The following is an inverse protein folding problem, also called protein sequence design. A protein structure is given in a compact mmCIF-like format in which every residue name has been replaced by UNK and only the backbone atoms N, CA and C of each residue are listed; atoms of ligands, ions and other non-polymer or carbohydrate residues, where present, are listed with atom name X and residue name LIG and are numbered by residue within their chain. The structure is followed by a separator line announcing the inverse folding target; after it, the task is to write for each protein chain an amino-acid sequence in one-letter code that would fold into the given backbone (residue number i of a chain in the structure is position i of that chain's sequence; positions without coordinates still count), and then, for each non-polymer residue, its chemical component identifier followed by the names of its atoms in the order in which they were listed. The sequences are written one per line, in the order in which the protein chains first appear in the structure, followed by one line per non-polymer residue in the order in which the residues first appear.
data_IF_623501544164
#
_entry.id   IF_623501544164
#
_cell.length_a   1.000
_cell.length_b   1.000
_cell.length_c   1.000
_cell.angle_alpha   90.00
_cell.angle_beta   90.00
_cell.angle_gamma   90.00
#
_symmetry.space_group_name_H-M   'P 1'
#
loop_
_entity.id
_entity.type
_entity.pdbx_description
1 polymer ?
#
# COMPACT_ATOMS: atom_id res chain seq x y z
N UNK A 1 70.48 21.64 -9.74
CA UNK A 1 69.33 21.01 -9.60
C UNK A 1 67.75 22.16 -9.10
N UNK A 2 67.01 22.03 -9.83
CA UNK A 2 65.94 22.98 -10.06
C UNK A 2 64.87 22.52 -9.53
N UNK A 3 63.92 22.82 -8.50
CA UNK A 3 62.78 22.21 -8.09
C UNK A 3 61.52 22.93 -8.42
N UNK A 4 61.74 23.77 -9.52
CA UNK A 4 60.82 24.29 -9.95
C UNK A 4 60.06 23.96 -11.54
N UNK A 5 60.23 23.43 -11.91
CA UNK A 5 59.92 22.68 -12.72
C UNK A 5 58.63 21.24 -12.77
N UNK A 6 58.25 20.62 -11.64
CA UNK A 6 57.20 19.91 -11.26
C UNK A 6 56.07 20.72 -11.15
N UNK A 7 55.68 22.24 -10.51
CA UNK A 7 54.54 22.51 -9.98
C UNK A 7 54.06 22.80 -11.35
N UNK A 8 54.51 23.59 -12.44
CA UNK A 8 54.05 23.82 -13.46
C UNK A 8 53.37 22.95 -14.38
N UNK A 9 53.31 20.91 -14.19
CA UNK A 9 52.68 20.29 -14.67
C UNK A 9 51.63 19.50 -13.92
N UNK A 10 51.69 20.06 -12.57
CA UNK A 10 50.51 20.15 -11.91
C UNK A 10 49.22 21.02 -11.82
N UNK A 11 49.26 22.02 -11.68
CA UNK A 11 48.42 22.99 -12.29
C UNK A 11 47.83 22.19 -13.68
N UNK A 12 48.33 22.76 -15.15
CA UNK A 12 47.67 22.10 -15.95
C UNK A 12 47.08 20.39 -15.86
N UNK A 13 47.44 19.65 -14.91
CA UNK A 13 46.76 18.50 -15.02
C UNK A 13 45.06 18.91 -14.43
N UNK A 14 45.14 20.22 -13.35
CA UNK A 14 43.99 20.25 -12.79
C UNK A 14 43.26 21.04 -13.54
N UNK A 15 43.81 21.39 -14.22
CA UNK A 15 43.08 21.84 -15.28
C UNK A 15 41.81 21.63 -16.20
N UNK A 16 42.68 20.24 -16.23
CA UNK A 16 41.88 19.31 -17.36
C UNK A 16 41.04 18.43 -16.29
N UNK A 17 40.90 18.72 -15.51
CA UNK A 17 40.02 17.88 -14.35
C UNK A 17 38.54 18.22 -13.81
N UNK A 18 38.72 20.13 -14.44
CA UNK A 18 37.64 20.69 -14.53
C UNK A 18 36.35 20.61 -15.70
N UNK A 19 36.10 19.04 -15.66
CA UNK A 19 34.70 18.69 -15.95
C UNK A 19 33.77 19.07 -15.53
N UNK A 20 33.48 20.77 -15.50
CA UNK A 20 32.31 21.50 -14.94
C UNK A 20 31.00 19.96 -15.59
N UNK A 21 30.50 19.59 -14.64
CA UNK A 21 29.13 18.81 -14.45
C UNK A 21 28.39 19.76 -14.00
N UNK A 22 28.04 21.10 -14.72
CA UNK A 22 26.67 22.08 -15.18
C UNK A 22 25.82 20.65 -15.27
N UNK A 23 25.38 20.48 -14.07
CA UNK A 23 23.60 20.00 -14.28
C UNK A 23 23.21 20.93 -15.01
N UNK A 24 23.08 20.85 -16.10
CA UNK A 24 22.15 21.79 -17.18
C UNK A 24 20.78 21.04 -16.33
N UNK A 25 20.19 22.27 -15.47
CA UNK A 25 18.89 21.90 -15.13
C UNK A 25 18.38 21.54 -16.20
N UNK A 26 17.90 20.55 -16.75
CA UNK A 26 16.60 20.18 -17.94
C UNK A 26 16.02 20.63 -17.16
N UNK A 27 15.19 21.50 -18.63
CA UNK A 27 13.68 22.21 -18.06
C UNK A 27 12.66 21.09 -17.84
N UNK A 28 12.20 21.34 -16.01
CA UNK A 28 10.97 20.20 -15.75
C UNK A 28 10.24 19.50 -16.90
N UNK A 29 10.28 18.48 -17.18
CA UNK A 29 9.66 17.43 -18.04
C UNK A 29 7.88 18.05 -18.11
N UNK A 30 7.54 18.61 -19.14
CA UNK A 30 5.98 18.66 -19.57
C UNK A 30 4.89 17.81 -19.03
N UNK A 31 3.93 18.36 -18.28
CA UNK A 31 3.01 17.03 -17.99
C UNK A 31 2.82 16.15 -19.18
N UNK A 32 2.52 16.39 -20.25
CA UNK A 32 2.03 15.65 -21.39
C UNK A 32 3.00 14.31 -21.17
N UNK A 33 4.62 14.83 -21.26
CA UNK A 33 6.05 14.16 -21.24
C UNK A 33 5.89 13.29 -20.12
N UNK A 34 5.51 13.59 -19.09
CA UNK A 34 5.36 12.77 -17.73
C UNK A 34 4.17 11.64 -18.03
N UNK A 35 3.14 12.12 -18.51
CA UNK A 35 2.00 11.35 -18.60
C UNK A 35 1.93 10.10 -19.22
N UNK A 36 3.00 10.66 -20.96
CA UNK A 36 3.68 9.53 -21.47
C UNK A 36 4.44 8.73 -20.91
N UNK A 37 5.37 8.85 -20.42
CA UNK A 37 6.48 7.94 -19.87
C UNK A 37 5.85 7.36 -18.39
N UNK A 38 4.62 7.19 -18.11
CA UNK A 38 3.98 6.23 -17.00
C UNK A 38 4.04 4.84 -17.86
N UNK A 39 4.03 4.90 -19.36
CA UNK A 39 3.89 3.52 -19.68
C UNK A 39 5.20 3.09 -20.68
N UNK A 40 5.95 4.15 -20.22
CA UNK A 40 7.78 3.86 -20.30
C UNK A 40 8.18 2.29 -20.29
N UNK A 41 8.82 1.72 -20.86
CA UNK A 41 9.46 -0.37 -20.68
C UNK A 41 10.28 0.00 -19.68
N UNK A 42 10.97 0.99 -19.05
CA UNK A 42 12.07 1.37 -18.19
C UNK A 42 11.40 1.80 -16.99
N UNK A 43 11.42 1.15 -15.60
CA UNK A 43 10.80 1.25 -14.33
C UNK A 43 11.36 2.70 -13.80
N UNK A 44 12.47 2.76 -13.93
CA UNK A 44 12.79 4.08 -13.68
C UNK A 44 12.29 5.47 -14.05
N UNK A 45 12.20 4.93 -15.07
CA UNK A 45 11.63 6.28 -16.51
C UNK A 45 10.08 6.27 -15.59
N UNK A 46 8.86 5.40 -15.10
CA UNK A 46 7.83 5.70 -14.99
C UNK A 46 7.21 5.79 -13.37
N UNK A 47 8.81 5.63 -12.33
CA UNK A 47 8.40 5.36 -11.20
C UNK A 47 8.48 7.51 -11.26
N UNK A 48 10.45 7.88 -11.91
CA UNK A 48 10.30 9.11 -12.02
C UNK A 48 9.00 9.55 -12.35
N UNK A 49 8.49 9.34 -13.31
CA UNK A 49 6.77 10.17 -14.14
C UNK A 49 5.99 10.41 -13.03
N UNK A 50 5.74 9.25 -12.24
CA UNK A 50 4.82 8.86 -11.72
C UNK A 50 4.96 9.91 -10.40
N UNK A 51 6.24 9.83 -9.31
CA UNK A 51 6.58 10.87 -8.54
C UNK A 51 6.11 12.31 -8.82
N UNK A 52 6.55 12.54 -10.02
CA UNK A 52 6.93 13.99 -10.26
C UNK A 52 5.31 14.43 -10.37
N UNK A 53 4.32 13.72 -11.04
CA UNK A 53 3.16 13.82 -11.06
C UNK A 53 2.60 13.67 -9.80
N UNK A 54 2.81 13.29 -8.93
CA UNK A 54 1.73 12.87 -7.67
C UNK A 54 2.55 14.28 -7.12
N UNK A 55 3.97 14.58 -6.93
CA UNK A 55 3.92 15.84 -6.49
C UNK A 55 3.98 17.07 -6.97
N UNK A 56 3.36 17.33 -8.18
CA UNK A 56 2.47 18.15 -8.71
C UNK A 56 1.30 18.21 -8.51
N UNK A 57 0.61 16.74 -8.40
CA UNK A 57 -0.78 16.89 -8.06
C UNK A 57 -1.18 17.41 -6.83
N UNK A 58 -0.28 16.91 -5.76
CA UNK A 58 -0.62 16.95 -4.60
C UNK A 58 -0.18 18.34 -4.00
N UNK A 59 0.27 18.93 -4.60
CA UNK A 59 1.70 20.61 -4.22
C UNK A 59 0.71 21.70 -5.18
N UNK A 60 -0.42 21.36 -5.79
CA UNK A 60 -1.41 22.21 -6.44
C UNK A 60 -0.28 22.96 -7.40
N UNK A 61 -0.03 22.09 -8.08
CA UNK A 61 0.86 22.87 -9.36
C UNK A 61 0.23 21.97 -11.11
N UNK A 62 -0.81 21.35 -10.74
CA UNK A 62 -1.49 20.86 -11.52
C UNK A 62 -2.50 22.03 -11.92
N UNK A 63 -2.80 22.03 -13.56
CA UNK A 63 -4.51 22.81 -13.83
C UNK A 63 -5.37 22.38 -13.15
N UNK A 64 -6.84 22.28 -13.52
CA UNK A 64 -7.77 21.47 -13.42
C UNK A 64 -7.77 20.69 -14.88
N UNK A 65 -7.31 20.99 -16.06
CA UNK A 65 -7.60 20.40 -16.87
C UNK A 65 -6.32 19.48 -17.15
N UNK A 66 -5.50 19.09 -16.45
CA UNK A 66 -4.57 18.44 -16.37
C UNK A 66 -5.12 17.45 -15.45
N UNK A 67 -5.47 17.68 -13.79
CA UNK A 67 -6.05 17.13 -13.04
C UNK A 67 -7.40 16.05 -13.45
N UNK A 68 -7.97 16.56 -14.32
CA UNK A 68 -8.83 15.70 -15.64
C UNK A 68 -8.69 14.74 -16.16
N UNK A 69 -7.47 15.01 -17.52
CA UNK A 69 -6.33 14.24 -17.83
C UNK A 69 -5.92 13.33 -17.31
N UNK A 70 -5.39 13.52 -16.07
CA UNK A 70 -4.88 11.98 -15.02
C UNK A 70 -5.82 11.38 -14.95
N UNK A 71 -7.20 11.75 -14.51
CA UNK A 71 -8.32 10.77 -13.78
C UNK A 71 -8.74 10.23 -14.81
N UNK A 72 -9.36 10.90 -16.58
CA UNK A 72 -9.34 10.05 -17.30
C UNK A 72 -8.03 9.30 -18.00
N UNK A 73 -6.71 9.17 -17.34
CA UNK A 73 -6.00 8.23 -17.88
C UNK A 73 -5.91 6.96 -16.87
N UNK A 74 -6.79 6.95 -15.92
CA UNK A 74 -7.39 5.48 -14.58
C UNK A 74 -7.88 4.60 -15.72
N UNK A 75 -8.78 5.04 -16.77
CA UNK A 75 -9.38 4.30 -17.71
C UNK A 75 -8.82 4.03 -19.06
N UNK A 76 -7.19 4.29 -18.96
CA UNK A 76 -6.38 4.09 -20.62
C UNK A 76 -6.27 2.39 -20.93
N UNK A 77 -5.99 2.51 -21.81
CA UNK A 77 -6.18 0.88 -22.82
C UNK A 77 -4.62 0.61 -22.24
N UNK A 78 -3.95 0.98 -21.99
CA UNK A 78 -2.35 0.79 -21.28
C UNK A 78 -2.86 0.84 -20.13
N UNK A 79 -2.57 -0.54 -19.71
CA UNK A 79 -3.04 -0.87 -18.17
C UNK A 79 -1.76 -0.72 -16.74
N UNK A 80 -0.46 -0.05 -17.46
CA UNK A 80 0.36 0.25 -16.73
C UNK A 80 0.22 1.65 -16.87
N UNK A 81 -0.30 2.49 -17.30
CA UNK A 81 -0.63 4.41 -17.43
C UNK A 81 -1.38 3.96 -16.68
N UNK A 82 -3.00 3.22 -16.58
CA UNK A 82 -4.11 3.18 -16.18
C UNK A 82 -3.73 2.75 -14.19
N UNK A 83 -3.33 2.35 -14.00
CA UNK A 83 -2.80 2.09 -12.68
C UNK A 83 -1.50 3.30 -12.44
N UNK A 84 -0.67 3.73 -12.68
CA UNK A 84 0.16 4.99 -11.93
C UNK A 84 -0.64 5.58 -12.05
N UNK A 85 -2.12 6.01 -12.89
CA UNK A 85 -2.79 7.43 -13.24
C UNK A 85 -3.73 7.06 -11.76
N UNK A 86 -4.32 6.43 -11.43
CA UNK A 86 -5.09 6.06 -10.28
C UNK A 86 -4.15 6.55 -9.06
N UNK A 87 -3.04 5.66 -8.93
CA UNK A 87 -2.48 6.24 -7.95
C UNK A 87 -1.89 7.72 -7.31
N UNK A 88 -1.80 8.15 -8.76
CA UNK A 88 -1.37 9.96 -8.35
C UNK A 88 -2.74 10.61 -8.33
N UNK A 89 -3.57 10.30 -8.88
CA UNK A 89 -5.31 10.96 -8.71
C UNK A 89 -5.60 10.53 -6.82
N UNK A 90 -5.62 9.31 -7.03
CA UNK A 90 -5.56 9.12 -5.39
C UNK A 90 -4.98 9.79 -4.47
N UNK A 91 -3.46 10.10 -4.22
CA UNK A 91 -2.98 10.49 -4.03
C UNK A 91 -3.09 12.01 -3.78
N UNK A 92 -3.57 12.74 -4.83
CA UNK A 92 -4.43 14.15 -4.78
C UNK A 92 -5.58 13.34 -4.17
N UNK A 93 -6.60 13.01 -4.37
CA UNK A 93 -7.95 12.77 -3.63
C UNK A 93 -7.34 12.61 -2.05
N UNK A 94 -6.31 11.59 -1.55
CA UNK A 94 -6.00 11.80 -0.02
C UNK A 94 -5.35 13.24 0.45
N UNK A 95 -5.09 14.01 -0.83
CA UNK A 95 -4.39 15.11 0.27
C UNK A 95 -6.13 16.11 0.41
N UNK A 96 -7.15 16.16 0.01
CA UNK A 96 -7.75 16.56 0.05
C UNK A 96 -8.54 16.76 1.95
N UNK A 97 -9.05 17.71 2.23
CA UNK A 97 -9.31 17.80 3.62
C UNK A 97 -10.86 16.94 3.55
N UNK A 98 -11.91 17.44 2.92
CA UNK A 98 -13.15 16.19 2.70
C UNK A 98 -12.65 14.43 2.85
N UNK A 99 -11.82 14.32 2.17
CA UNK A 99 -10.99 12.92 1.98
C UNK A 99 -11.01 12.27 3.60
N UNK A 100 -10.16 12.71 4.14
CA UNK A 100 -9.38 12.53 5.15
C UNK A 100 -10.63 12.75 6.54
N UNK A 101 -11.37 13.69 6.23
CA UNK A 101 -12.67 13.59 7.17
C UNK A 101 -13.58 12.19 7.28
N UNK A 102 -13.52 11.99 5.90
CA UNK A 102 -14.84 11.05 5.96
C UNK A 102 -13.84 9.43 6.35
N UNK A 103 -12.51 9.04 6.15
CA UNK A 103 -11.56 8.20 6.31
C UNK A 103 -11.73 8.30 7.64
N UNK A 104 -11.31 9.56 8.20
CA UNK A 104 -11.63 9.57 9.65
C UNK A 104 -12.47 9.47 10.65
N UNK A 105 -14.07 9.26 9.75
CA UNK A 105 -15.08 9.66 10.09
C UNK A 105 -15.63 7.69 10.39
N UNK A 106 -15.46 7.07 9.59
CA UNK A 106 -16.37 5.82 9.04
C UNK A 106 -14.94 4.86 8.58
N UNK A 107 -13.95 5.52 8.38
CA UNK A 107 -12.68 4.10 7.85
C UNK A 107 -12.43 3.22 8.67
N UNK A 108 -12.31 1.83 7.91
CA UNK A 108 -12.06 0.65 8.80
C UNK A 108 -10.33 0.86 8.61
N UNK A 109 -9.56 0.15 9.76
CA UNK A 109 -8.33 0.05 9.02
C UNK A 109 -7.47 -0.70 10.30
N UNK A 110 -7.00 -1.93 9.99
CA UNK A 110 -6.14 -3.02 10.62
C UNK A 110 -5.10 -2.13 11.44
N UNK A 111 -5.18 -2.11 12.36
CA UNK A 111 -3.99 -1.95 13.47
C UNK A 111 -2.90 -2.94 13.82
N UNK A 112 -3.16 -4.12 14.18
CA UNK A 112 -2.39 -5.69 14.37
C UNK A 112 -2.81 -6.53 13.54
N UNK A 113 -2.00 -7.04 12.77
CA UNK A 113 -2.37 -8.31 11.89
C UNK A 113 -2.32 -9.62 12.93
N UNK A 114 -3.27 -10.50 12.85
CA UNK A 114 -3.01 -11.94 13.26
C UNK A 114 -1.54 -13.08 13.12
N UNK A 115 -0.88 -12.77 14.61
CA UNK A 115 0.14 -13.36 14.43
C UNK A 115 0.44 -15.05 14.38
N UNK A 116 1.00 -15.43 13.37
CA UNK A 116 1.22 -17.25 13.08
C UNK A 116 2.28 -17.54 14.92
N UNK A 117 1.73 -18.08 15.40
CA UNK A 117 2.87 -19.13 16.14
C UNK A 117 2.59 -20.49 15.35
N UNK A 118 3.27 -21.24 14.92
CA UNK A 118 3.03 -22.81 14.58
C UNK A 118 3.03 -23.85 15.69
N UNK A 119 3.44 -23.66 17.05
CA UNK A 119 4.21 -24.26 17.95
C UNK A 119 3.11 -25.09 18.80
N UNK A 120 1.58 -23.82 18.71
CA UNK A 120 0.59 -24.80 19.82
C UNK A 120 -0.85 -25.43 19.29
N UNK A 121 -1.01 -26.07 18.08
CA UNK A 121 -2.25 -26.40 17.67
C UNK A 121 -3.50 -25.54 17.79
N UNK A 122 -3.89 -24.97 18.46
CA UNK A 122 -4.88 -23.90 18.94
C UNK A 122 -4.90 -22.93 18.81
N UNK A 123 -4.67 -21.96 18.14
CA UNK A 123 -4.94 -20.45 18.07
C UNK A 123 -6.11 -19.91 17.73
N UNK A 124 -6.69 -19.38 18.82
CA UNK A 124 -7.77 -18.64 19.06
C UNK A 124 -6.73 -16.80 18.91
N UNK A 125 -7.17 -15.97 18.00
CA UNK A 125 -5.93 -15.28 17.88
C UNK A 125 -6.44 -13.73 17.85
N UNK A 126 -6.15 -12.53 18.69
CA UNK A 126 -6.63 -11.30 18.41
C UNK A 126 -6.31 -10.30 17.53
N UNK A 127 -7.09 -9.66 16.73
CA UNK A 127 -6.71 -8.96 15.96
C UNK A 127 -7.10 -7.83 16.29
N UNK A 128 -6.34 -6.26 16.04
CA UNK A 128 -7.03 -4.84 16.45
C UNK A 128 -7.36 -4.34 15.22
N UNK A 129 -8.18 -3.53 15.25
CA UNK A 129 -8.88 -2.29 14.32
C UNK A 129 -9.60 -0.92 14.50
N UNK A 130 -9.13 -0.21 13.95
CA UNK A 130 -10.09 1.14 14.32
C UNK A 130 -11.44 1.21 13.29
N UNK A 131 -11.89 1.88 13.63
CA UNK A 131 -12.81 2.05 12.75
C UNK A 131 -13.24 3.93 13.72
N UNK A 132 -13.79 4.29 12.82
CA UNK A 132 -13.16 6.30 12.99
C UNK A 132 -11.78 6.42 14.06
N UNK A 133 -12.19 6.89 15.19
CA UNK A 133 -11.53 6.62 16.74
C UNK A 133 -11.74 5.96 17.71
N UNK A 134 -12.48 5.34 17.44
CA UNK A 134 -12.69 3.76 17.96
C UNK A 134 -11.92 2.25 17.54
N UNK A 135 -10.94 2.04 18.57
CA UNK A 135 -10.31 0.44 18.55
C UNK A 135 -11.32 -0.45 19.06
N UNK A 136 -11.04 -1.61 17.57
CA UNK A 136 -12.34 -2.93 17.81
C UNK A 136 -10.81 -3.67 18.23
N UNK A 137 -11.94 -5.00 18.24
CA UNK A 137 -10.97 -6.53 18.53
C UNK A 137 -11.86 -7.60 17.74
N UNK A 138 -11.02 -8.24 16.86
CA UNK A 138 -11.54 -9.21 16.35
C UNK A 138 -10.66 -10.88 16.58
N UNK A 139 -11.22 -11.92 17.20
CA UNK A 139 -10.61 -12.93 17.39
C UNK A 139 -11.01 -13.94 16.23
N UNK A 140 -9.91 -15.01 15.39
CA UNK A 140 -10.05 -15.55 14.58
C UNK A 140 -9.52 -17.31 15.17
N UNK A 141 -10.03 -18.25 14.14
CA UNK A 141 -11.28 -18.21 13.12
C UNK A 141 -12.62 -18.38 13.62
N UNK A 142 -12.57 -18.81 15.08
CA UNK A 142 -14.35 -19.34 15.21
C UNK A 142 -14.83 -18.27 15.90
N UNK A 143 -14.75 -16.94 15.55
CA UNK A 143 -15.71 -16.04 16.49
C UNK A 143 -16.40 -15.06 15.43
N UNK A 144 -17.46 -14.72 15.28
CA UNK A 144 -18.13 -13.60 14.20
C UNK A 144 -17.88 -12.80 14.61
N UNK A 145 -17.21 -12.28 15.15
CA UNK A 145 -16.46 -10.89 15.44
C UNK A 145 -15.45 -10.58 14.08
N UNK A 146 -14.63 -12.06 13.87
CA UNK A 146 -13.63 -11.61 12.38
C UNK A 146 -14.64 -11.80 11.61
N UNK A 147 -16.02 -12.45 10.73
CA UNK A 147 -16.59 -12.18 9.74
C UNK A 147 -17.08 -10.79 9.58
N UNK A 148 -17.38 -10.05 10.58
CA UNK A 148 -18.37 -8.98 11.14
C UNK A 148 -16.77 -7.84 10.48
N UNK A 149 -15.94 -7.92 11.02
CA UNK A 149 -14.52 -6.79 10.97
C UNK A 149 -14.35 -6.94 9.42
N UNK A 150 -14.49 -7.99 8.76
CA UNK A 150 -13.87 -8.44 7.19
C UNK A 150 -14.90 -7.93 6.18
N UNK A 151 -16.65 -7.76 7.08
CA UNK A 151 -17.31 -7.27 6.35
C UNK A 151 -17.17 -5.85 6.01
N UNK A 152 -17.12 -5.45 7.30
CA UNK A 152 -16.99 -3.78 7.31
C UNK A 152 -15.62 -3.66 6.97
N UNK A 153 -14.68 -4.23 6.52
CA UNK A 153 -13.56 -3.71 6.14
C UNK A 153 -13.58 -4.05 4.66
N UNK A 154 -14.34 -5.24 4.07
CA UNK A 154 -15.29 -5.23 2.70
C UNK A 154 -15.87 -3.71 1.99
N UNK A 155 -16.62 -3.65 2.77
CA UNK A 155 -17.46 -2.63 2.28
C UNK A 155 -17.03 -1.35 2.62
N UNK A 156 -16.47 -0.83 3.79
CA UNK A 156 -15.35 0.24 3.29
C UNK A 156 -14.58 0.40 2.19
N UNK A 157 -13.96 -0.50 2.00
CA UNK A 157 -12.89 -0.57 0.78
C UNK A 157 -13.74 -0.52 -0.73
N UNK A 158 -15.02 -0.44 -0.79
CA UNK A 158 -15.49 -0.13 -2.59
C UNK A 158 -15.87 0.91 -2.22
N UNK A 159 -15.76 1.89 -1.12
CA UNK A 159 -16.48 3.56 -0.78
C UNK A 159 -14.97 3.95 -1.33
N UNK A 160 -13.40 3.81 -0.51
CA UNK A 160 -12.44 4.14 -0.84
C UNK A 160 -12.20 4.13 -2.45
N UNK A 161 -12.62 2.82 -3.01
CA UNK A 161 -12.33 2.66 -4.20
C UNK A 161 -13.01 3.24 -5.31
N UNK A 162 -14.06 3.76 -4.92
CA UNK A 162 -14.92 4.78 -5.56
C UNK A 162 -14.46 6.20 -5.33
N UNK A 163 -14.32 6.76 -4.28
CA UNK A 163 -13.50 7.57 -3.73
C UNK A 163 -12.44 8.31 -4.23
N UNK A 164 -11.23 6.97 -4.53
CA UNK A 164 -9.89 7.43 -4.88
C UNK A 164 -9.94 7.57 -6.62
N UNK A 165 -11.32 7.23 -7.05
CA UNK A 165 -11.04 7.74 -8.82
C UNK A 165 -12.00 9.06 -8.94
N UNK A 166 -11.96 9.29 -7.90
CA UNK A 166 -13.32 10.62 -7.58
C UNK A 166 -14.74 10.40 -8.52
N UNK A 167 -15.22 9.52 -8.22
CA UNK A 167 -16.10 9.11 -8.48
C UNK A 167 -17.46 9.00 -7.32
N UNK A 168 -18.12 10.26 -6.80
CA UNK A 168 -18.81 10.23 -5.92
C UNK A 168 -20.30 9.47 -6.34
N UNK A 169 -20.74 9.60 -7.03
CA UNK A 169 -22.16 8.81 -7.25
C UNK A 169 -22.21 7.14 -7.07
N UNK A 170 -20.63 6.65 -7.04
CA UNK A 170 -20.82 5.58 -6.88
C UNK A 170 -19.90 5.34 -5.44
N UNK A 171 -19.29 6.30 -4.67
CA UNK A 171 -18.97 6.50 -3.33
C UNK A 171 -20.05 6.34 -2.60
N UNK A 172 -20.99 7.09 -3.29
CA UNK A 172 -22.38 7.07 -2.40
C UNK A 172 -23.02 5.96 -2.20
N UNK A 173 -23.03 5.39 -3.48
CA UNK A 173 -23.93 3.81 -3.33
C UNK A 173 -23.20 3.07 -2.52
N UNK A 174 -21.75 2.96 -1.92
CA UNK A 174 -21.07 1.92 -1.66
C UNK A 174 -20.82 2.46 -0.18
N UNK A 175 -21.70 3.62 0.51
CA UNK A 175 -22.07 4.15 1.46
C UNK A 175 -23.49 3.31 1.99
N UNK A 176 -23.94 3.56 1.15
CA UNK A 176 -25.25 2.87 1.01
C UNK A 176 -25.11 1.31 1.70
N UNK A 177 -24.41 0.74 0.66
CA UNK A 177 -24.24 -0.69 1.34
C UNK A 177 -23.36 -1.43 2.15
N UNK A 178 -22.51 -0.38 2.65
CA UNK A 178 -21.79 -0.47 3.83
C UNK A 178 -22.60 -0.04 4.89
N UNK A 179 -23.80 0.99 5.29
CA UNK A 179 -24.92 1.49 5.78
C UNK A 179 -25.37 -0.26 5.86
N UNK A 180 -25.61 -1.08 5.24
CA UNK A 180 -26.67 -1.88 5.40
C UNK A 180 -26.05 -3.27 5.65
N UNK A 181 -24.66 -3.39 5.13
CA UNK A 181 -23.64 -4.47 6.61
C UNK A 181 -23.70 -4.27 8.12
N UNK A 182 -24.01 -2.93 8.47
CA UNK A 182 -23.37 -3.21 9.42
C UNK A 182 -24.93 -3.16 10.33
N UNK A 183 -26.19 -2.48 9.42
CA UNK A 183 -27.73 -2.95 10.24
C UNK A 183 -27.99 -4.41 10.09
N UNK A 184 -27.59 -5.21 9.56
CA UNK A 184 -27.42 -6.33 9.45
C UNK A 184 -26.61 -7.21 10.75
N UNK A 185 -26.02 -6.18 11.56
CA UNK A 185 -25.20 -6.52 12.80
C UNK A 185 -26.08 -6.92 13.66
N UNK A 186 -26.36 -7.97 14.64
CA UNK A 186 -26.49 -8.03 16.07
C UNK A 186 -26.15 -7.46 17.27
N UNK A 187 -26.90 -7.12 18.49
CA UNK A 187 -26.24 -7.01 19.26
C UNK A 187 -24.91 -7.40 20.22
N UNK A 188 -25.33 -8.71 19.88
CA UNK A 188 -24.25 -9.70 20.09
C UNK A 188 -22.95 -9.31 18.93
N UNK A 189 -22.88 -9.32 17.70
CA UNK A 189 -22.17 -9.23 16.65
C UNK A 189 -21.07 -7.28 17.23
N UNK A 190 -22.12 -6.36 17.54
CA UNK A 190 -21.23 -5.04 18.01
C UNK A 190 -20.64 -5.33 19.18
N UNK A 191 -21.30 -5.80 20.18
CA UNK A 191 -20.26 -6.63 21.48
C UNK A 191 -18.86 -6.99 21.45
N UNK A 192 -18.83 -8.32 20.18
CA UNK A 192 -18.07 -8.67 20.12
C UNK A 192 -16.70 -8.40 19.16
N UNK A 193 -16.85 -6.91 18.50
CA UNK A 193 -15.95 -6.10 17.89
C UNK A 193 -15.78 -5.26 19.55
N UNK A 194 -16.55 -5.43 19.89
CA UNK A 194 -15.51 -4.60 21.40
C UNK A 194 -15.33 -3.17 21.05
N UNK A 195 -15.46 -2.18 20.37
CA UNK A 195 -15.32 -1.33 19.48
C UNK A 195 -15.29 0.03 20.58
N UNK A 196 -14.19 0.76 21.11
CA UNK A 196 -14.30 1.79 21.91
C UNK A 196 -13.35 2.87 21.44
N UNK A 197 -14.05 3.91 21.88
CA UNK A 197 -13.89 5.20 22.01
C UNK A 197 -11.73 5.18 22.60
N UNK A 198 -11.64 6.27 22.40
CA UNK A 198 -10.49 7.46 23.10
C UNK A 198 -11.03 6.70 24.77
N UNK A 199 -12.34 7.50 24.53
CA UNK A 199 -12.56 7.90 26.77
C UNK A 199 -13.26 6.40 27.24
N UNK A 200 -12.58 5.12 26.24
CA UNK A 200 -13.26 3.87 26.43
C UNK A 200 -15.00 3.66 26.68
N UNK A 201 -15.42 4.30 26.11
CA UNK A 201 -17.43 4.33 25.72
C UNK A 201 -17.05 2.79 24.84
N UNK A 202 -18.23 2.31 24.94
CA UNK A 202 -18.28 0.83 23.71
C UNK A 202 -19.41 1.63 22.85
N UNK A 203 -18.69 1.82 21.43
CA UNK A 203 -19.71 2.04 20.44
C UNK A 203 -20.51 1.00 20.20
N UNK A 204 -21.64 1.30 19.75
CA UNK A 204 -23.30 0.62 19.89
C UNK A 204 -23.43 0.80 18.10
N UNK A 205 -24.72 -0.12 17.88
CA UNK A 205 -25.27 0.05 16.26
C UNK A 205 -25.08 1.20 15.75
N UNK A 206 -26.01 1.97 16.31
CA UNK A 206 -26.40 3.28 16.22
C UNK A 206 -25.60 4.58 16.44
N UNK A 207 -24.66 4.22 16.88
CA UNK A 207 -23.15 4.92 16.84
C UNK A 207 -22.39 4.78 15.15
N UNK A 208 -22.37 3.67 15.61
CA UNK A 208 -22.00 3.38 14.09
C UNK A 208 -22.03 3.49 12.73
N UNK A 209 -24.06 3.28 12.75
CA UNK A 209 -24.18 3.87 11.96
C UNK A 209 -24.34 5.33 11.86
N UNK A 210 -24.32 6.36 12.75
CA UNK A 210 -24.26 7.66 12.62
C UNK A 210 -23.08 8.19 12.07
N UNK A 211 -22.00 7.38 12.54
CA UNK A 211 -20.54 7.51 11.87
C UNK A 211 -20.62 7.34 10.26
N UNK A 212 -21.05 6.55 9.48
CA UNK A 212 -21.34 6.38 8.38
C UNK A 212 -21.77 7.10 7.76
N UNK A 213 -23.39 7.69 8.25
CA UNK A 213 -23.88 8.63 7.91
C UNK A 213 -23.13 10.09 7.70
N UNK A 214 -22.51 10.28 8.58
CA UNK A 214 -21.26 11.52 8.95
C UNK A 214 -20.81 11.64 7.62
N UNK A 215 -19.90 10.69 7.50
CA UNK A 215 -19.37 10.71 6.28
C UNK A 215 -19.85 10.37 4.82
N UNK A 216 -20.74 9.82 4.75
CA UNK A 216 -21.45 9.86 3.69
C UNK A 216 -22.01 11.29 3.35
N UNK A 217 -22.12 12.37 4.46
CA UNK A 217 -22.80 13.71 4.66
C UNK A 217 -21.38 14.47 3.51
N UNK A 218 -20.45 13.93 4.36
CA UNK A 218 -19.43 14.66 3.61
C UNK A 218 -18.95 14.59 2.46
N UNK A 219 -19.73 14.06 1.26
CA UNK A 219 -19.44 13.67 -0.27
C UNK A 219 -19.63 15.19 -0.92
N UNK A 220 -20.27 16.36 0.19
CA UNK A 220 -21.09 17.03 -0.77
C UNK A 220 -20.03 17.97 -0.81
N UNK A 221 -19.19 18.10 0.53
CA UNK A 221 -17.76 18.71 0.56
C UNK A 221 -16.50 18.10 -0.66
N UNK A 222 -16.59 16.68 -0.56
CA UNK A 222 -15.59 16.33 -1.24
C UNK A 222 -16.01 16.42 -2.66
N UNK A 223 -16.76 16.24 -3.42
CA UNK A 223 -17.04 17.09 -4.97
C UNK A 223 -16.76 18.54 -4.79
N UNK A 224 -17.08 19.50 -3.85
CA UNK A 224 -17.03 20.68 -3.76
C UNK A 224 -15.04 20.72 -3.77
N UNK A 225 -14.42 20.21 -3.16
CA UNK A 225 -13.02 19.54 -3.39
C UNK A 225 -12.43 19.28 -4.56
N UNK A 226 -12.85 17.98 -5.31
CA UNK A 226 -12.57 17.93 -6.56
C UNK A 226 -12.45 18.54 -7.54
N UNK A 227 -13.83 19.43 -7.74
CA UNK A 227 -13.99 20.19 -8.87
C UNK A 227 -12.91 21.84 -8.60
N UNK A 228 -12.87 22.02 -7.36
CA UNK A 228 -12.08 23.49 -7.12
C UNK A 228 -10.44 22.57 -7.42
N UNK A 229 -9.94 21.82 -6.76
CA UNK A 229 -8.86 20.91 -7.78
C UNK A 229 -8.95 20.48 -9.34
N UNK A 230 -10.23 20.85 -9.68
CA UNK A 230 -10.03 20.62 -11.34
C UNK A 230 -10.87 19.39 -11.65
N UNK A 231 -10.75 18.54 -10.88
CA UNK A 231 -10.99 16.76 -11.05
C UNK A 231 -12.84 16.65 -11.42
N UNK A 232 -13.25 16.03 -12.24
CA UNK A 232 -14.51 15.41 -12.08
C UNK A 232 -15.32 14.74 -11.50
N UNK A 233 -16.15 15.14 -11.20
CA UNK A 233 -17.00 13.88 -10.01
C UNK A 233 -17.55 12.58 -9.98
N UNK A 234 -17.41 12.30 -11.18
CA UNK A 234 -18.20 10.93 -11.66
C UNK A 234 -17.32 10.64 -13.05
N UNK A 235 -15.85 10.09 -12.68
CA UNK A 235 -15.27 9.43 -13.32
C UNK A 235 -15.57 8.11 -13.95
N UNK A 236 -14.96 7.36 -14.25
CA UNK A 236 -15.49 5.92 -14.87
C UNK A 236 -14.65 4.94 -13.82
N UNK A 237 -14.70 3.92 -13.23
CA UNK A 237 -14.76 3.06 -12.45
C UNK A 237 -13.01 2.21 -13.23
N UNK A 238 -12.05 2.12 -13.09
CA UNK A 238 -10.79 1.36 -13.91
C UNK A 238 -11.43 0.11 -14.18
N UNK A 239 -11.81 -0.18 -15.43
CA UNK A 239 -12.07 -1.66 -16.35
C UNK A 239 -11.53 -2.72 -15.74
N UNK A 240 -12.27 -3.44 -15.06
CA UNK A 240 -11.58 -5.00 -14.89
C UNK A 240 -11.01 -6.01 -16.03
N UNK A 241 -10.12 -6.41 -15.47
CA UNK A 241 -9.40 -7.63 -16.87
C UNK A 241 -9.67 -8.90 -16.94
N UNK A 242 -10.67 -9.13 -18.22
CA UNK A 242 -11.62 -10.37 -18.74
C UNK A 242 -10.42 -11.35 -18.37
N UNK A 243 -10.52 -12.66 -17.70
CA UNK A 243 -9.71 -13.62 -17.47
C UNK A 243 -10.73 -15.03 -18.21
N UNK A 244 -10.36 -14.99 -19.78
CA UNK A 244 -10.90 -16.19 -20.15
C UNK A 244 -10.38 -17.42 -20.12
N UNK A 245 -9.07 -17.71 -20.04
CA UNK A 245 -8.06 -19.12 -20.10
C UNK A 245 -7.02 -18.21 -19.04
N UNK A 246 -6.61 -19.88 -18.79
CA UNK A 246 -5.54 -19.34 -17.88
C UNK A 246 -4.41 -19.76 -18.57
N UNK A 247 -3.03 -19.15 -18.30
CA UNK A 247 -1.89 -18.56 -18.65
C UNK A 247 -1.68 -17.20 -17.99
N UNK A 248 -1.12 -16.24 -18.76
CA UNK A 248 -0.44 -14.86 -18.59
C UNK A 248 -1.63 -14.18 -18.07
N UNK A 249 -1.96 -13.22 -16.97
CA UNK A 249 -2.65 -12.41 -17.02
C UNK A 249 -2.04 -11.18 -17.07
N UNK A 250 -2.80 -9.83 -18.66
CA UNK A 250 -2.07 -9.06 -18.35
C UNK A 250 -2.49 -7.94 -17.47
N UNK A 251 -1.77 -7.51 -16.02
CA UNK A 251 -2.28 -6.46 -15.31
C UNK A 251 -1.14 -5.36 -15.65
N UNK A 252 -0.03 -5.43 -16.52
CA UNK A 252 0.98 -3.76 -16.41
C UNK A 252 2.60 -4.24 -16.63
N UNK A 253 3.14 -3.83 -16.66
CA UNK A 253 4.44 -3.91 -16.48
C UNK A 253 5.22 -4.64 -15.34
N UNK A 254 4.71 -3.80 -14.46
CA UNK A 254 5.02 -3.70 -12.58
C UNK A 254 4.44 -5.20 -12.07
N UNK A 255 3.49 -5.73 -12.44
CA UNK A 255 2.59 -6.71 -11.91
C UNK A 255 2.10 -7.82 -13.18
N UNK A 256 2.83 -8.66 -12.67
CA UNK A 256 2.38 -10.06 -13.44
C UNK A 256 1.74 -11.07 -13.02
N UNK A 257 0.98 -11.90 -13.15
CA UNK A 257 0.28 -13.07 -12.52
C UNK A 257 0.15 -14.20 -13.43
N UNK A 258 0.33 -15.44 -13.37
CA UNK A 258 0.55 -16.34 -14.32
C UNK A 258 -0.83 -17.35 -12.79
N UNK A 259 -1.72 -17.45 -14.28
CA UNK A 259 -2.94 -18.68 -13.39
C UNK A 259 -2.70 -20.23 -14.51
N UNK A 260 -2.00 -21.19 -13.45
CA UNK A 260 -1.73 -22.62 -14.12
C UNK A 260 -3.57 -23.11 -14.67
N UNK A 261 -4.05 -23.18 -13.38
CA UNK A 261 -5.49 -23.56 -14.28
C UNK A 261 -6.73 -22.69 -13.40
N UNK A 262 -7.68 -22.65 -14.62
CA UNK A 262 -9.14 -22.06 -14.08
C UNK A 262 -10.71 -22.61 -14.01
N UNK A 263 -11.29 -22.51 -12.84
CA UNK A 263 -12.58 -23.55 -12.64
C UNK A 263 -13.71 -22.81 -13.64
N UNK A 264 -13.61 -21.22 -13.36
CA UNK A 264 -14.46 -20.77 -14.34
C UNK A 264 -13.97 -19.13 -14.89
N UNK A 265 -14.56 -18.84 -16.21
CA UNK A 265 -14.22 -17.64 -16.18
C UNK A 265 -14.83 -16.08 -15.12
N UNK A 266 -14.24 -14.85 -15.72
CA UNK A 266 -14.69 -14.06 -15.26
C UNK A 266 -13.26 -12.79 -15.41
N UNK A 267 -13.91 -11.86 -14.14
CA UNK A 267 -12.95 -10.88 -14.22
C UNK A 267 -12.17 -10.29 -13.33
N UNK A 268 -10.86 -9.85 -13.49
CA UNK A 268 -9.94 -9.42 -12.54
C UNK A 268 -9.69 -7.95 -12.25
N UNK A 269 -10.02 -7.37 -10.92
CA UNK A 269 -9.94 -5.84 -10.57
C UNK A 269 -8.69 -5.87 -10.13
N UNK A 270 -7.63 -5.24 -10.57
CA UNK A 270 -6.21 -4.41 -9.53
C UNK A 270 -6.41 -3.20 -9.31
N UNK A 271 -6.08 -2.96 -7.51
CA UNK A 271 -6.06 -1.54 -7.57
C UNK A 271 -4.22 -1.81 -6.61
N UNK A 272 -3.80 -0.40 -6.98
CA UNK A 272 -2.42 0.09 -6.34
C UNK A 272 -2.46 0.69 -5.54
N UNK A 273 -1.74 0.27 -3.79
CA UNK A 273 -1.62 1.43 -2.93
C UNK A 273 -0.35 1.81 -2.15
N UNK A 274 -0.04 2.84 -1.72
CA UNK A 274 1.15 3.31 -1.22
C UNK A 274 1.02 2.58 0.50
N UNK A 275 1.62 2.50 0.56
CA UNK A 275 2.21 2.12 2.60
C UNK A 275 1.75 2.89 3.30
N UNK A 276 1.39 4.12 3.01
CA UNK A 276 0.21 5.14 3.61
C UNK A 276 -1.32 4.68 4.14
N UNK A 277 -1.71 4.47 2.61
CA UNK A 277 -2.62 3.98 2.36
C UNK A 277 -3.49 2.53 2.25
N UNK A 278 -2.53 1.65 2.44
CA UNK A 278 -2.67 0.19 2.42
C UNK A 278 -3.44 -0.05 3.43
N UNK A 279 -4.54 -0.83 2.92
CA UNK A 279 -5.86 -1.47 3.96
C UNK A 279 -5.21 -2.28 4.97
N UNK A 280 -3.91 -3.06 4.75
CA UNK A 280 -3.24 -4.40 5.29
C UNK A 280 -1.79 -3.28 6.06
N UNK A 281 -1.25 -3.71 6.91
CA UNK A 281 -0.22 -3.43 7.58
C UNK A 281 0.93 -4.46 7.21
N UNK A 282 2.14 -4.08 7.16
CA UNK A 282 3.01 -4.73 7.13
C UNK A 282 2.90 -5.60 8.59
N UNK A 283 3.50 -7.21 8.21
CA UNK A 283 3.57 -8.09 9.19
C UNK A 283 4.60 -7.50 10.20
N UNK A 284 4.14 -8.29 11.50
CA UNK A 284 5.06 -7.61 12.22
C UNK A 284 6.67 -7.80 12.09
N UNK A 285 7.15 -7.15 12.50
CA UNK A 285 9.13 -7.19 12.06
C UNK A 285 9.93 -6.97 10.12
N UNK A 286 8.70 -6.75 9.52
CA UNK A 286 8.77 -5.96 8.34
C UNK A 286 8.56 -4.85 8.64
N UNK A 287 8.55 -4.67 6.65
CA UNK A 287 8.44 -2.65 6.28
C UNK A 287 8.03 -3.55 4.77
N UNK A 288 6.90 -2.61 4.23
CA UNK A 288 6.73 -2.70 2.94
C UNK A 288 8.04 -2.03 1.76
N UNK A 289 8.11 -2.87 1.06
CA UNK A 289 8.96 -2.38 -0.46
C UNK A 289 7.76 -1.95 -1.64
N UNK A 290 8.20 -0.59 -2.06
CA UNK A 290 6.93 -0.13 -3.17
C UNK A 290 5.82 -0.28 -3.24
N UNK A 291 4.94 -1.20 -3.99
CA UNK A 291 3.47 -0.77 -3.97
C UNK A 291 2.90 -1.96 -3.29
N UNK A 292 1.50 -2.14 -2.86
CA UNK A 292 0.76 -2.90 -2.78
C UNK A 292 -0.43 -3.19 -4.15
N UNK A 293 -0.19 -4.33 -4.31
CA UNK A 293 -1.37 -5.03 -5.13
C UNK A 293 -2.72 -5.23 -4.87
N UNK A 294 -3.78 -4.95 -4.64
CA UNK A 294 -5.12 -5.57 -4.18
C UNK A 294 -5.81 -6.30 -5.52
N UNK A 295 -5.46 -7.58 -5.44
CA UNK A 295 -6.51 -7.91 -6.50
C UNK A 295 -7.72 -8.86 -5.71
N UNK A 296 -8.75 -8.60 -7.04
CA UNK A 296 -10.43 -8.96 -6.85
C UNK A 296 -10.55 -9.50 -7.88
N UNK A 297 -11.42 -11.33 -7.51
CA UNK A 297 -11.85 -11.25 -8.32
C UNK A 297 -13.15 -10.92 -8.56
N UNK A 298 -13.67 -11.11 -9.62
CA UNK A 298 -15.09 -9.95 -10.00
C UNK A 298 -15.71 -11.37 -11.48
N UNK A 299 -17.25 -11.43 -11.42
CA UNK A 299 -17.65 -11.88 -12.37
C UNK A 299 -17.72 -12.74 -12.08
N UNK A 300 -17.48 -14.26 -10.93
CA UNK A 300 -17.54 -15.25 -10.65
C UNK A 300 -16.03 -16.01 -11.39
N UNK A 301 -15.27 -15.40 -11.37
CA UNK A 301 -13.58 -15.85 -11.31
C UNK A 301 -13.42 -17.20 -10.49
N UNK A 302 -12.67 -18.19 -10.90
CA UNK A 302 -12.98 -18.97 -9.90
C UNK A 302 -11.50 -19.47 -10.71
N UNK A 303 -10.32 -19.50 -9.72
CA UNK A 303 -8.88 -20.44 -10.05
C UNK A 303 -8.31 -21.68 -9.21
N UNK A 304 -7.95 -22.14 -10.10
CA UNK A 304 -7.71 -23.30 -9.51
C UNK A 304 -6.45 -23.61 -9.69
N UNK A 305 -5.32 -24.59 -8.94
CA UNK A 305 -3.84 -24.90 -8.70
C UNK A 305 -3.16 -24.31 -8.44
N UNK A 306 -1.89 -23.67 -9.28
CA UNK A 306 -1.22 -22.79 -9.15
C UNK A 306 -1.06 -21.34 -9.53
N UNK A 307 -0.84 -20.42 -8.50
CA UNK A 307 -0.83 -19.07 -8.90
C UNK A 307 0.30 -18.43 -9.03
N UNK A 308 0.77 -18.18 -9.68
CA UNK A 308 2.60 -17.20 -9.93
C UNK A 308 2.37 -15.90 -10.14
N UNK A 309 2.94 -15.00 -9.03
CA UNK A 309 3.12 -13.38 -9.51
C UNK A 309 4.48 -13.37 -9.37
N UNK A 310 5.01 -12.22 -10.29
CA UNK A 310 5.84 -11.88 -10.64
C UNK A 310 5.72 -9.83 -10.43
N UNK A 311 6.50 -9.13 -9.89
CA UNK A 311 6.41 -7.93 -9.12
C UNK A 311 8.01 -7.37 -9.47
N UNK A 312 7.44 -6.39 -9.94
CA UNK A 312 8.74 -5.45 -10.40
C UNK A 312 9.17 -4.02 -9.31
N UNK A 313 9.96 -4.10 -8.96
CA UNK A 313 10.81 -3.53 -7.98
C UNK A 313 11.91 -3.08 -8.13
N UNK A 314 12.05 -1.21 -7.55
CA UNK A 314 13.25 -0.38 -8.14
C UNK A 314 14.38 -0.68 -7.92
N UNK A 315 15.60 -0.39 -8.49
CA UNK A 315 16.47 0.07 -7.84
C UNK A 315 16.56 0.92 -6.78
N UNK A 316 16.91 0.70 -5.20
CA UNK A 316 17.63 1.87 -4.23
C UNK A 316 17.52 2.88 -4.06
N UNK A 317 17.14 3.92 -4.72
CA UNK A 317 16.81 5.28 -5.01
C UNK A 317 15.13 6.17 -4.75
N UNK A 318 14.74 5.81 -5.80
CA UNK A 318 13.25 6.05 -6.21
C UNK A 318 12.03 5.81 -5.72
N UNK A 319 11.55 6.55 -4.86
CA UNK A 319 10.24 6.25 -4.14
C UNK A 319 9.98 4.91 -3.08
N UNK A 320 10.87 5.15 -2.11
CA UNK A 320 10.29 4.02 -1.15
C UNK A 320 11.38 3.47 -0.38
N UNK A 321 11.64 3.15 0.98
CA UNK A 321 12.86 2.80 1.56
C UNK A 321 13.43 2.05 0.57
N UNK A 322 15.31 2.25 0.69
CA UNK A 322 16.17 1.76 -0.10
C UNK A 322 16.16 0.28 0.35
N UNK A 323 16.23 -0.74 -0.40
CA UNK A 323 16.31 -1.92 -0.25
C UNK A 323 17.35 -2.53 -0.01
N UNK A 324 17.74 -2.85 1.40
CA UNK A 324 19.08 -2.97 1.88
C UNK A 324 20.16 -4.18 1.63
N UNK A 325 19.01 -5.29 1.18
CA UNK A 325 19.02 -6.67 0.39
C UNK A 325 18.54 -7.36 -0.15
N UNK A 326 18.30 -7.74 -1.54
CA UNK A 326 17.22 -7.49 -2.45
C UNK A 326 17.41 -9.12 -1.86
N UNK A 327 18.00 -9.94 -1.76
CA UNK A 327 18.03 -11.23 -1.94
C UNK A 327 17.50 -11.90 -0.44
N UNK A 328 17.03 -10.98 0.48
CA UNK A 328 16.08 -11.03 1.62
C UNK A 328 14.68 -10.44 1.01
N UNK A 329 14.80 -10.02 0.29
CA UNK A 329 13.09 -9.64 0.15
C UNK A 329 11.89 -10.68 0.30
N UNK A 330 11.16 -10.91 0.57
CA UNK A 330 9.77 -11.48 0.03
C UNK A 330 8.53 -11.13 -0.09
N UNK A 331 7.95 -11.75 -1.02
CA UNK A 331 6.21 -11.53 -1.34
C UNK A 331 5.28 -12.09 -0.38
N UNK A 332 4.50 -11.37 0.31
CA UNK A 332 3.39 -11.16 1.05
C UNK A 332 1.97 -11.63 0.85
N UNK A 333 1.17 -12.01 0.71
CA UNK A 333 -0.28 -12.64 0.84
C UNK A 333 -0.64 -12.31 1.35
N UNK A 334 -2.17 -10.71 1.45
CA UNK A 334 -2.94 -10.52 3.28
C UNK A 334 -4.37 -10.65 2.39
N UNK A 335 -4.91 -11.80 2.89
CA UNK A 335 -6.29 -12.25 2.50
C UNK A 335 -6.85 -12.38 3.54
N UNK A 336 -7.96 -12.67 3.98
CA UNK A 336 -9.19 -12.44 5.34
C UNK A 336 -8.20 -12.25 6.47
N UNK A 337 -7.18 -11.14 6.27
CA UNK A 337 -6.66 -10.60 7.43
C UNK A 337 -5.61 -11.19 7.93
N UNK A 338 -4.88 -12.51 7.40
CA UNK A 338 -4.15 -12.94 7.49
C UNK A 338 -2.66 -12.59 6.57
N UNK A 339 -1.83 -12.61 6.87
CA UNK A 339 -0.30 -12.60 6.03
C UNK A 339 0.41 -13.84 6.15
N UNK A 340 0.49 -14.11 4.59
CA UNK A 340 1.18 -15.13 3.93
C UNK A 340 2.38 -15.09 3.16
N UNK A 341 3.55 -15.24 4.06
CA UNK A 341 5.22 -15.08 2.94
C UNK A 341 4.89 -16.57 2.24
N UNK A 342 4.96 -16.06 1.39
CA UNK A 342 5.59 -16.40 0.31
C UNK A 342 6.97 -17.02 -0.34
N UNK A 343 7.70 -17.98 -1.04
CA UNK A 343 9.37 -18.05 -1.30
C UNK A 343 9.20 -17.37 -2.06
N UNK A 344 9.91 -16.32 -2.16
CA UNK A 344 10.33 -15.44 -3.30
C UNK A 344 11.45 -16.14 -4.30
N UNK A 345 11.70 -15.90 -5.33
CA UNK A 345 12.71 -15.60 -6.21
C UNK A 345 13.37 -14.80 -7.30
N UNK A 346 14.65 -14.22 -6.87
CA UNK A 346 14.40 -13.26 -7.51
C UNK A 346 14.63 -13.71 -8.74
N UNK A 347 14.17 -13.11 -10.28
CA UNK A 347 14.06 -13.53 -11.16
C UNK A 347 14.96 -12.54 -11.95
N UNK A 348 15.03 -11.23 -12.11
CA UNK A 348 16.19 -10.78 -12.31
C UNK A 348 16.43 -9.44 -11.02
N UNK A 349 16.97 -8.53 -11.44
CA UNK A 349 17.83 -7.36 -10.33
C UNK A 349 16.54 -6.30 -10.01
N UNK A 350 15.63 -6.73 -10.59
CA UNK A 350 14.00 -5.80 -10.46
C UNK A 350 13.10 -6.38 -10.33
N UNK A 351 13.33 -8.07 -10.47
CA UNK A 351 11.65 -9.10 -10.55
C UNK A 351 11.95 -9.63 -9.11
N UNK A 352 10.68 -9.56 -8.45
CA UNK A 352 10.89 -11.17 -7.67
C UNK A 352 9.37 -11.56 -7.46
N UNK A 353 9.55 -13.28 -8.20
CA UNK A 353 8.48 -14.13 -8.42
C UNK A 353 8.00 -14.66 -7.21
N UNK A 354 6.86 -15.56 -7.06
CA UNK A 354 6.61 -15.75 -6.01
C UNK A 354 5.39 -17.57 -6.42
N UNK A 355 5.04 -18.13 -5.99
CA UNK A 355 4.18 -19.01 -6.24
C UNK A 355 3.17 -19.26 -5.07
N UNK A 356 1.93 -19.56 -4.93
CA UNK A 356 0.80 -19.93 -3.59
C UNK A 356 0.15 -20.61 -4.65
N UNK A 357 -0.83 -22.13 -3.83
CA UNK A 357 -2.06 -22.23 -4.37
C UNK A 357 -2.78 -21.98 -4.21
N UNK A 358 -3.64 -21.63 -4.79
CA UNK A 358 -5.30 -21.15 -4.89
C UNK A 358 -6.14 -22.15 -4.05
N UNK A 359 -7.25 -21.83 -3.13
CA UNK A 359 -7.68 -22.67 -2.33
C UNK A 359 -8.48 -23.87 -3.10
N UNK A 360 -8.38 -25.04 -2.93
CA UNK A 360 -9.19 -26.04 -3.79
C UNK A 360 -10.88 -26.17 -3.64
N UNK A 361 -11.32 -25.39 -3.04
CA UNK A 361 -12.72 -25.10 -3.05
C UNK A 361 -13.13 -24.16 -2.74
N UNK A 362 -14.22 -23.07 -4.46
CA UNK A 362 -14.38 -21.94 -3.91
C UNK A 362 -13.56 -20.41 -4.85
N UNK A 363 -13.78 -18.89 -4.60
CA UNK A 363 -13.38 -18.79 -5.22
C UNK A 363 -12.05 -18.06 -4.36
N UNK A 364 -11.04 -17.94 -5.29
CA UNK A 364 -9.53 -17.01 -4.44
C UNK A 364 -9.97 -16.02 -4.11
N UNK A 365 -9.27 -15.52 -2.98
CA UNK A 365 -9.88 -13.96 -2.61
C UNK A 365 -8.71 -13.01 -3.41
N UNK A 366 -7.88 -14.31 -3.61
CA UNK A 366 -6.57 -13.22 -3.81
C UNK A 366 -5.83 -12.10 -3.09
N UNK A 367 -6.70 -11.37 -2.32
CA UNK A 367 -6.19 -10.33 -1.58
C UNK A 367 -4.75 -9.21 -1.75
N UNK A 368 -4.27 -8.90 -0.95
CA UNK A 368 -3.09 -7.95 -1.39
C UNK A 368 -1.87 -8.65 -1.72
N UNK A 369 -0.94 -8.19 -2.30
CA UNK A 369 0.21 -8.47 -2.52
C UNK A 369 1.12 -7.64 -2.10
N UNK A 370 2.31 -7.43 -1.75
CA UNK A 370 3.23 -6.58 -0.84
C UNK A 370 4.80 -7.18 -1.49
N UNK A 371 5.69 -6.58 -1.65
CA UNK A 371 7.21 -6.75 -1.28
C UNK A 371 7.69 -6.35 0.14
N UNK A 372 7.92 -7.46 0.84
CA UNK A 372 8.73 -6.95 2.48
C UNK A 372 9.89 -6.88 2.51
N UNK A 373 10.26 -6.71 3.50
CA UNK A 373 11.99 -6.51 4.12
C UNK A 373 12.07 -6.72 5.49
N UNK A 374 12.63 -7.44 6.12
CA UNK A 374 12.95 -7.33 7.31
C UNK A 374 13.26 -6.30 7.48
N UNK A 375 12.84 -5.80 8.82
CA UNK A 375 13.18 -4.60 9.85
C UNK A 375 14.59 -4.44 10.98
N UNK A 376 15.49 -4.61 10.35
CA UNK A 376 16.73 -5.10 11.66
C UNK A 376 15.98 -4.70 12.99
N UNK A 377 15.72 -5.79 13.75
CA UNK A 377 15.38 -5.68 15.19
C UNK A 377 16.12 -4.42 16.41
N UNK A 378 15.96 -3.28 16.47
CA UNK A 378 16.56 -1.83 17.03
C UNK A 378 17.70 -2.98 18.09
N UNK A 379 18.80 -2.37 17.88
CA UNK A 379 19.61 -3.29 18.82
C UNK A 379 19.49 -2.88 19.89
N UNK A 380 18.93 -4.22 20.73
CA UNK A 380 17.51 -3.94 21.81
C UNK A 380 18.94 -3.13 22.99
N UNK A 381 18.62 -2.97 24.10
CA UNK A 381 19.33 -2.14 24.98
C UNK A 381 20.51 -3.49 25.81
N UNK A 382 20.18 -4.59 25.22
CA UNK A 382 20.78 -5.89 26.07
C UNK A 382 22.88 -5.36 25.55
N UNK A 383 23.11 -4.61 24.46
CA UNK A 383 24.49 -4.23 24.23
C UNK A 383 25.19 -3.04 25.27
N UNK A 384 23.87 -1.88 25.64
CA UNK A 384 24.19 -1.13 26.54
C UNK A 384 24.23 -1.32 28.37
N UNK A 385 23.45 -2.76 27.96
CA UNK A 385 23.49 -3.56 29.44
C UNK A 385 24.83 -4.06 29.88
N UNK A 386 24.96 -4.81 28.68
CA UNK A 386 26.19 -5.49 29.02
C UNK A 386 27.91 -4.92 29.01
N UNK A 387 27.32 -3.74 27.65
CA UNK A 387 28.51 -2.74 28.05
C UNK A 387 28.64 -1.77 29.60
N UNK A 388 27.51 -1.81 30.16
CA UNK A 388 27.37 -1.07 31.86
C UNK A 388 27.99 -2.26 33.06
N UNK A 389 27.51 -3.08 32.21
CA UNK A 389 28.03 -4.62 33.69
C UNK A 389 29.84 -4.75 33.51
N UNK A 390 29.85 -4.42 32.00
CA UNK A 390 31.87 -4.65 31.72
C UNK A 390 32.62 -3.02 32.74
N UNK A 391 32.19 -2.70 32.80
CA UNK A 391 32.77 -1.58 33.78
C UNK A 391 32.51 -1.10 34.95
N UNK A 392 31.98 -1.92 35.69
CA UNK A 392 32.05 -1.93 37.38
C UNK A 392 32.98 -3.28 38.40
N UNK A 393 34.00 -3.46 37.34
CA UNK A 393 34.66 -4.57 38.06
C UNK A 393 36.04 -4.56 38.14
N UNK A 394 37.00 -3.12 38.65
CA UNK A 394 37.90 -2.78 38.94
C UNK A 394 38.39 -1.59 39.79
N UNK A 395 37.93 -0.79 40.87
CA UNK A 395 38.46 -0.61 41.57
C UNK A 395 37.84 -1.02 43.60
N UNK A 396 39.02 -1.99 43.65
CA UNK A 396 38.87 -2.52 45.39
C UNK A 396 40.38 -2.87 45.19
N UNK A 397 41.15 -2.24 45.24
CA UNK A 397 42.61 -2.93 46.60
C UNK A 397 43.02 -1.51 46.49
N UNK A 398 42.95 -0.71 47.94
CA UNK A 398 44.16 -0.03 48.37
C UNK A 398 43.59 0.64 49.62
N UNK A 399 43.75 -0.08 50.53
CA UNK A 399 44.50 0.36 51.86
C UNK A 399 44.09 -0.48 53.24
N UNK A 400 44.92 -0.75 53.78
CA UNK A 400 45.16 -1.18 55.48
C UNK A 400 46.42 -1.79 55.52
N UNK A 401 48.19 -1.58 56.29
CA UNK A 401 47.92 -0.33 56.61
C UNK A 401 49.33 0.05 57.28
N UNK A 402 50.15 1.14 57.56
CA UNK A 402 51.40 1.39 58.62
C UNK A 402 50.77 3.02 58.78
#
# INVERSE_FOLDING_TARGET
MHPYRRIAKLATLLALLGISWLAVAQAPASFDALLAQLGDQNFSVREQAQRELTERATGAQLSGAQIQRLQAAISSADLEVARRSERIFGAFVHSLPSYRAMKDAAGVQLLRAVEFNPADGETTRDGRFRFDTAQGRFASPRFTSNDRFLAMSAAWQEVETALLVGNAAKAQQAFDAYKTVVENFTGLDTFNLDLRTPANDLLDKDDMLARIAEARDLLVAFRFDLQNGGAADDSALPLPTPIRNAGIVPLGASLQLTLSELSAPGQLQLFGFDESDAPALAPPGFRFIGQLFSLQALAGLEVAGQIALDIEFGEIQLIGNPVTAPDTLQIVRIAGGQAFFLGGTLHDVDHLTATYAAAPSGTDSFGQFAIVEAVPAAPTLWLLLAAAGAGAGNVVRRRAGS
#
